data_IF_277491775395
#
_entry.id   IF_277491775395
#
_cell.length_a   1.000
_cell.length_b   1.000
_cell.length_c   1.000
_cell.angle_alpha   90.00
_cell.angle_beta   90.00
_cell.angle_gamma   90.00
#
_symmetry.space_group_name_H-M   'P 1'
#
loop_
_entity.id
_entity.type
_entity.pdbx_description
1 polymer ?
#
# COMPACT_ATOMS: atom_id res chain seq x y z
N UNK A 1 47.11 9.09 14.84
CA UNK A 1 47.99 9.46 13.71
C UNK A 1 47.35 8.24 12.58
N UNK A 2 47.02 9.26 11.50
CA UNK A 2 46.75 8.00 10.23
C UNK A 2 47.59 7.05 9.72
N UNK A 3 46.33 5.91 10.04
CA UNK A 3 46.99 4.39 10.09
C UNK A 3 47.63 4.52 8.52
N UNK A 4 47.64 4.95 7.69
CA UNK A 4 48.34 5.36 6.07
C UNK A 4 49.82 6.01 6.71
N UNK A 5 50.24 7.03 7.71
CA UNK A 5 51.39 7.36 7.62
C UNK A 5 52.16 6.10 8.73
N UNK A 6 51.66 5.18 9.45
CA UNK A 6 52.33 4.29 10.11
C UNK A 6 52.83 3.20 9.27
N UNK A 7 51.51 2.57 7.92
CA UNK A 7 51.73 1.74 7.16
C UNK A 7 53.11 2.05 5.75
N UNK A 8 52.99 3.69 5.42
CA UNK A 8 54.10 4.05 4.67
C UNK A 8 55.25 3.86 5.52
N UNK A 9 55.44 4.26 6.65
CA UNK A 9 56.73 3.80 7.94
C UNK A 9 57.22 2.62 7.66
N UNK A 10 55.91 2.04 7.78
CA UNK A 10 56.52 0.68 7.36
C UNK A 10 57.07 -0.29 6.12
N UNK A 11 56.47 0.34 5.28
CA UNK A 11 56.69 -0.07 3.69
C UNK A 11 58.27 0.48 3.47
N UNK A 12 58.73 1.70 3.93
CA UNK A 12 59.89 2.14 4.25
C UNK A 12 60.87 1.10 4.53
N UNK A 13 60.66 1.15 6.00
CA UNK A 13 61.46 0.30 6.85
C UNK A 13 61.60 -1.58 6.25
N UNK A 14 60.28 -1.99 5.52
CA UNK A 14 60.64 -3.47 4.65
C UNK A 14 61.51 -3.16 3.68
N UNK A 15 61.28 -2.13 2.88
CA UNK A 15 62.21 -1.79 1.15
C UNK A 15 64.05 -1.80 2.14
N UNK A 16 63.90 -1.08 3.05
CA UNK A 16 65.74 -0.99 3.75
C UNK A 16 65.87 -2.22 4.39
N UNK A 17 64.98 -3.13 4.90
CA UNK A 17 65.42 -4.58 5.68
C UNK A 17 66.16 -5.36 4.28
N UNK A 18 65.05 -5.44 3.11
CA UNK A 18 65.33 -5.79 1.77
C UNK A 18 65.99 -6.02 0.99
N UNK A 19 66.58 -4.47 1.22
CA UNK A 19 68.07 -3.88 0.66
C UNK A 19 69.27 -4.80 1.54
N UNK A 20 69.06 -4.46 2.68
CA UNK A 20 70.20 -4.95 3.07
C UNK A 20 70.43 -6.56 3.78
N UNK A 21 69.53 -7.16 2.67
CA UNK A 21 69.29 -8.72 2.77
C UNK A 21 69.53 -9.12 2.02
N UNK A 22 69.34 -8.60 0.35
CA UNK A 22 69.99 -8.49 -0.89
C UNK A 22 71.87 -8.40 -0.73
N UNK A 23 72.07 -7.51 -0.19
CA UNK A 23 73.51 -7.22 0.02
C UNK A 23 74.32 -8.40 1.27
N UNK A 24 73.50 -8.75 1.89
CA UNK A 24 73.66 -9.70 3.15
C UNK A 24 74.02 -10.71 2.34
N UNK A 25 73.08 -11.64 1.05
CA UNK A 25 73.04 -12.45 -0.01
C UNK A 25 74.43 -12.37 -0.73
N UNK A 26 74.50 -11.45 -1.36
CA UNK A 26 75.47 -11.34 -2.17
C UNK A 26 77.04 -11.66 -1.46
N UNK A 27 77.16 -10.97 -0.32
CA UNK A 27 78.30 -10.90 0.42
C UNK A 27 78.81 -12.34 0.63
N UNK A 28 77.61 -13.26 1.07
CA UNK A 28 77.20 -14.85 0.60
C UNK A 28 77.88 -15.26 0.20
N UNK A 29 76.92 -14.93 -1.03
CA UNK A 29 77.77 -15.74 -2.60
C UNK A 29 78.90 -15.53 -2.75
N UNK A 30 79.60 -14.30 -2.55
CA UNK A 30 81.14 -14.07 -2.68
C UNK A 30 82.17 -14.97 -2.09
N UNK A 31 81.58 -14.92 -0.51
CA UNK A 31 82.30 -15.62 0.31
C UNK A 31 82.32 -17.07 -0.39
N UNK A 32 81.28 -17.67 -0.65
CA UNK A 32 80.78 -19.30 -0.96
C UNK A 32 81.98 -19.76 -2.13
N UNK A 33 81.96 -18.68 -3.26
CA UNK A 33 82.59 -18.74 -4.51
C UNK A 33 84.05 -18.58 -4.27
N UNK A 34 84.52 -17.61 -3.23
CA UNK A 34 85.70 -17.79 -2.80
C UNK A 34 86.27 -19.40 -2.90
N UNK A 35 85.25 -20.33 -2.21
CA UNK A 35 85.79 -21.62 -1.66
C UNK A 35 85.98 -22.67 -3.03
N UNK A 36 85.53 -22.51 -4.18
CA UNK A 36 85.19 -23.71 -5.77
C UNK A 36 87.01 -22.71 -6.65
N UNK A 37 87.67 -22.09 -5.97
CA UNK A 37 88.93 -21.88 -6.96
C UNK A 37 90.38 -22.55 -6.47
N UNK A 38 90.05 -23.02 -5.20
CA UNK A 38 91.38 -23.47 -4.62
C UNK A 38 91.01 -25.26 -4.44
N UNK A 39 91.05 -25.87 -5.87
CA UNK A 39 91.20 -27.42 -5.88
C UNK A 39 92.69 -27.61 -5.98
N UNK A 40 93.57 -27.52 -5.50
CA UNK A 40 94.30 -28.44 -5.57
C UNK A 40 94.96 -29.01 -4.52
N UNK A 41 95.96 -30.61 -4.49
CA UNK A 41 95.78 -31.38 -3.81
C UNK A 41 96.39 -31.21 -2.41
N UNK A 42 96.23 -32.22 -1.46
CA UNK A 42 95.84 -31.24 0.24
C UNK A 42 97.65 -31.87 0.64
N UNK A 43 98.04 -30.89 1.47
CA UNK A 43 99.55 -31.24 2.03
C UNK A 43 99.07 -30.75 3.54
N UNK A 44 99.43 -31.48 4.53
CA UNK A 44 98.76 -31.32 5.64
C UNK A 44 98.92 -30.07 6.51
N UNK A 45 99.45 -29.37 6.04
CA UNK A 45 99.34 -27.44 6.51
C UNK A 45 97.88 -27.06 6.31
N UNK A 46 97.12 -27.43 5.48
CA UNK A 46 96.13 -26.40 4.83
C UNK A 46 94.86 -26.72 5.22
N UNK A 47 94.53 -27.97 6.20
CA UNK A 47 93.82 -28.25 6.73
C UNK A 47 93.10 -27.37 8.02
N UNK A 48 94.36 -27.17 8.33
CA UNK A 48 94.39 -26.26 9.50
C UNK A 48 93.51 -24.66 9.29
N UNK A 49 94.15 -24.04 8.33
CA UNK A 49 93.92 -22.55 7.97
C UNK A 49 92.81 -22.47 7.03
N UNK A 50 92.15 -23.69 6.23
CA UNK A 50 90.57 -24.00 5.90
C UNK A 50 89.34 -24.05 7.01
N UNK A 51 90.18 -25.24 7.77
CA UNK A 51 89.21 -25.05 8.96
C UNK A 51 88.81 -23.78 10.08
N UNK A 52 90.18 -23.30 9.93
CA UNK A 52 89.80 -21.67 10.62
C UNK A 52 89.47 -20.71 9.69
N UNK A 53 89.25 -20.38 8.41
CA UNK A 53 88.80 -19.76 7.73
C UNK A 53 87.48 -20.05 7.42
N UNK A 54 86.32 -21.42 7.59
CA UNK A 54 85.28 -21.72 7.22
C UNK A 54 84.62 -21.40 8.92
N UNK A 55 85.70 -21.31 9.99
CA UNK A 55 85.01 -21.42 11.09
C UNK A 55 84.92 -19.37 11.30
N UNK A 56 85.96 -19.18 11.22
CA UNK A 56 85.74 -17.60 10.86
C UNK A 56 84.63 -17.03 10.14
N UNK A 57 84.35 -17.50 8.92
CA UNK A 57 82.98 -17.34 8.26
C UNK A 57 81.70 -17.53 8.86
N UNK A 58 81.46 -18.53 9.54
CA UNK A 58 80.56 -19.37 10.25
C UNK A 58 80.81 -18.49 11.28
N UNK A 59 81.33 -18.22 12.18
CA UNK A 59 81.42 -17.45 13.66
C UNK A 59 80.55 -15.91 13.10
N UNK A 60 81.21 -14.95 11.30
CA UNK A 60 80.98 -13.98 11.17
C UNK A 60 79.13 -14.15 10.83
N UNK A 61 78.94 -15.05 10.04
CA UNK A 61 77.49 -15.21 9.83
C UNK A 61 77.06 -14.95 11.24
N UNK A 62 77.48 -16.26 12.24
CA UNK A 62 76.85 -16.69 13.28
C UNK A 62 76.39 -15.07 14.16
N UNK A 63 77.33 -13.97 14.19
CA UNK A 63 77.91 -12.82 14.43
C UNK A 63 76.41 -11.63 13.59
N UNK A 64 76.54 -11.84 12.33
CA UNK A 64 75.41 -11.04 11.45
C UNK A 64 73.98 -11.39 12.07
N UNK A 65 73.96 -12.94 12.20
CA UNK A 65 72.35 -13.61 12.57
C UNK A 65 71.98 -12.93 14.18
N UNK A 66 73.06 -12.98 15.01
CA UNK A 66 72.77 -12.61 16.31
C UNK A 66 72.46 -11.01 16.21
N UNK A 67 73.37 -9.93 14.95
CA UNK A 67 73.32 -8.48 15.72
C UNK A 67 71.73 -8.42 14.63
N UNK A 68 71.03 -9.60 13.95
CA UNK A 68 70.12 -9.31 13.15
C UNK A 68 68.67 -9.56 14.43
N UNK A 69 68.85 -10.48 15.22
CA UNK A 69 68.06 -11.10 16.03
C UNK A 69 67.69 -9.78 17.09
N UNK A 70 67.84 -9.02 17.66
CA UNK A 70 67.29 -7.67 18.00
C UNK A 70 66.25 -7.32 17.01
N UNK A 71 66.60 -7.38 15.80
CA UNK A 71 65.08 -6.39 15.10
C UNK A 71 64.27 -7.38 14.44
N UNK A 72 64.85 -8.64 14.47
CA UNK A 72 63.37 -9.31 14.78
C UNK A 72 62.40 -9.72 15.93
N UNK A 73 63.28 -9.51 16.49
CA UNK A 73 62.77 -9.47 18.56
C UNK A 73 61.44 -7.97 18.22
N UNK A 74 62.59 -6.66 17.65
CA UNK A 74 61.57 -5.49 17.50
C UNK A 74 59.97 -5.85 16.78
N UNK A 75 60.39 -6.25 15.17
CA UNK A 75 59.47 -6.50 14.39
C UNK A 75 58.42 -7.30 14.96
N UNK A 76 59.14 -8.53 15.28
CA UNK A 76 58.12 -9.22 16.44
C UNK A 76 56.96 -8.79 17.55
N UNK A 77 57.77 -7.90 18.40
CA UNK A 77 57.16 -6.96 19.15
C UNK A 77 55.95 -5.97 18.36
N UNK A 78 56.55 -5.34 17.06
CA UNK A 78 56.00 -4.62 16.54
C UNK A 78 54.00 -5.17 16.04
N UNK A 79 54.36 -6.37 15.59
CA UNK A 79 53.28 -7.25 14.87
C UNK A 79 52.18 -7.06 15.79
N UNK A 80 52.99 -7.85 17.17
CA UNK A 80 51.64 -8.24 18.43
C UNK A 80 51.56 -7.39 18.57
N UNK A 81 51.72 -5.68 18.74
CA UNK A 81 51.29 -4.49 19.19
C UNK A 81 50.40 -4.31 18.56
N UNK A 82 50.40 -4.49 16.84
CA UNK A 82 49.40 -4.30 15.76
C UNK A 82 48.46 -5.26 15.97
N UNK A 83 48.28 -6.41 16.48
CA UNK A 83 47.47 -7.40 16.71
C UNK A 83 46.32 -7.09 17.63
N UNK A 84 47.13 -6.63 18.65
CA UNK A 84 46.22 -6.09 19.56
C UNK A 84 45.38 -5.31 18.92
N UNK A 85 46.12 -4.01 18.93
CA UNK A 85 45.16 -3.03 18.34
C UNK A 85 44.30 -3.31 17.53
N UNK A 86 44.33 -4.27 16.27
CA UNK A 86 43.35 -4.92 15.41
C UNK A 86 42.53 -5.08 16.03
N UNK A 87 42.81 -6.06 17.36
CA UNK A 87 41.70 -6.94 17.94
C UNK A 87 40.95 -6.25 18.99
N UNK A 88 41.61 -4.71 19.67
CA UNK A 88 40.79 -3.96 20.12
C UNK A 88 39.69 -3.25 18.63
N UNK A 89 40.38 -3.11 18.45
CA UNK A 89 39.66 -2.13 17.17
C UNK A 89 38.22 -3.00 16.36
N UNK A 90 38.66 -4.47 16.44
CA UNK A 90 37.21 -5.06 16.08
C UNK A 90 36.36 -5.55 17.20
N UNK A 91 36.93 -5.38 18.55
CA UNK A 91 36.24 -5.63 19.85
C UNK A 91 35.07 -3.91 19.93
N UNK A 92 35.49 -3.22 19.34
CA UNK A 92 35.04 -1.70 19.98
C UNK A 92 33.71 -1.53 18.31
N UNK A 93 34.50 -2.15 17.14
CA UNK A 93 33.88 -1.97 15.68
C UNK A 93 32.37 -3.06 16.21
N UNK A 94 32.10 -4.26 16.79
CA UNK A 94 31.64 -4.95 17.41
C UNK A 94 31.01 -4.13 18.33
N UNK A 95 31.01 -3.89 18.93
CA UNK A 95 30.03 -3.01 20.04
C UNK A 95 29.12 -1.84 19.72
N UNK A 96 30.00 -0.96 18.63
CA UNK A 96 29.22 -0.23 17.91
C UNK A 96 28.22 -0.51 17.39
N UNK A 97 28.51 -1.61 16.23
CA UNK A 97 27.74 -2.37 15.53
C UNK A 97 26.52 -2.57 15.83
N UNK A 98 26.75 -3.37 17.33
CA UNK A 98 25.42 -4.04 18.08
C UNK A 98 24.65 -2.73 18.43
N UNK A 99 25.41 -1.39 19.02
CA UNK A 99 24.72 -0.47 19.85
C UNK A 99 23.58 -0.17 18.41
N UNK A 100 24.32 0.27 17.30
CA UNK A 100 23.69 0.98 16.20
C UNK A 100 22.44 0.03 15.58
N UNK A 101 22.86 -1.02 15.57
CA UNK A 101 21.21 -2.53 15.75
C UNK A 101 19.85 -2.23 16.47
N UNK A 102 20.56 -2.03 17.58
CA UNK A 102 19.85 -2.17 18.75
C UNK A 102 18.60 -0.92 19.00
N UNK A 103 19.47 0.11 18.07
CA UNK A 103 18.96 1.61 18.37
C UNK A 103 18.03 1.76 16.79
N UNK A 104 18.61 0.75 16.13
CA UNK A 104 17.47 1.23 14.71
C UNK A 104 16.10 0.08 14.66
N UNK A 105 16.50 -1.23 15.72
CA UNK A 105 15.08 -2.10 15.91
C UNK A 105 14.00 -0.66 17.29
N UNK A 106 14.95 0.23 17.81
CA UNK A 106 13.78 1.00 18.97
C UNK A 106 13.62 2.31 17.64
N UNK A 107 14.37 2.74 16.73
CA UNK A 107 14.04 3.35 16.10
C UNK A 107 12.99 3.50 14.79
N UNK A 108 12.88 2.06 14.62
CA UNK A 108 11.64 1.14 13.82
C UNK A 108 10.56 0.99 14.58
N UNK A 109 10.03 0.42 15.41
CA UNK A 109 9.12 0.26 16.61
C UNK A 109 8.75 1.79 17.23
N UNK A 110 9.32 2.88 17.23
CA UNK A 110 9.25 4.02 17.60
C UNK A 110 8.21 4.43 16.39
N UNK A 111 8.69 4.32 14.83
CA UNK A 111 8.20 4.85 14.58
C UNK A 111 6.76 3.80 13.65
N UNK A 112 6.99 2.91 14.32
CA UNK A 112 5.85 2.41 14.03
C UNK A 112 4.84 2.37 15.49
N UNK A 113 4.78 2.92 16.40
CA UNK A 113 4.00 3.27 17.59
C UNK A 113 3.56 4.91 17.11
N UNK A 114 4.31 5.97 16.27
CA UNK A 114 4.01 6.94 15.72
C UNK A 114 2.93 6.53 14.37
N UNK A 115 3.04 5.93 13.73
CA UNK A 115 2.46 5.99 12.62
C UNK A 115 0.94 5.30 13.33
N UNK A 116 0.55 4.31 14.49
CA UNK A 116 -0.21 3.97 14.58
C UNK A 116 -1.08 5.64 15.61
N UNK A 117 -0.39 6.05 16.35
CA UNK A 117 -1.21 6.96 16.94
C UNK A 117 -1.83 8.60 15.91
N UNK A 118 -0.88 8.83 14.99
CA UNK A 118 -1.09 9.55 13.53
C UNK A 118 -2.82 8.77 12.83
N UNK A 119 -2.76 7.47 12.82
CA UNK A 119 -4.11 7.04 12.65
C UNK A 119 -5.25 6.71 13.26
N UNK A 120 -4.97 6.63 14.90
CA UNK A 120 -5.60 6.98 15.94
C UNK A 120 -5.95 8.33 15.87
N UNK A 121 -5.18 9.55 15.87
CA UNK A 121 -5.81 10.57 15.94
C UNK A 121 -6.52 10.94 14.46
N UNK A 122 -6.63 10.50 13.55
CA UNK A 122 -7.26 10.56 12.49
C UNK A 122 -8.47 10.03 12.27
N UNK A 123 -8.98 8.77 13.10
CA UNK A 123 -9.99 8.19 13.11
C UNK A 123 -10.61 9.04 14.28
N UNK A 124 -10.12 9.67 15.16
CA UNK A 124 -10.92 10.58 15.72
C UNK A 124 -11.28 11.60 15.63
N UNK A 125 -10.51 12.27 14.05
CA UNK A 125 -10.41 13.89 13.82
C UNK A 125 -12.14 13.02 12.86
N UNK A 126 -12.32 12.13 12.16
CA UNK A 126 -12.95 11.44 11.64
C UNK A 126 -14.32 11.85 12.48
N UNK A 127 -14.60 11.23 13.57
CA UNK A 127 -15.77 11.08 14.80
C UNK A 127 -16.11 12.58 15.01
N UNK A 128 -15.35 13.41 14.91
CA UNK A 128 -15.39 14.65 15.48
C UNK A 128 -16.40 15.40 14.48
N UNK A 129 -15.34 15.14 13.20
CA UNK A 129 -15.76 15.48 11.89
C UNK A 129 -16.89 15.48 11.66
N UNK A 130 -17.40 14.08 11.69
CA UNK A 130 -19.43 13.81 11.73
C UNK A 130 -20.17 14.65 12.30
N UNK A 131 -19.43 14.56 13.69
CA UNK A 131 -20.54 15.40 14.57
C UNK A 131 -20.82 16.52 14.36
N UNK A 132 -19.54 17.39 14.02
CA UNK A 132 -19.65 18.81 13.64
C UNK A 132 -20.67 19.11 12.46
N UNK A 133 -20.05 18.14 10.87
CA UNK A 133 -20.62 18.18 10.11
C UNK A 133 -22.61 18.06 10.33
N UNK A 134 -22.49 16.82 11.19
CA UNK A 134 -24.29 16.64 11.73
C UNK A 134 -24.73 18.09 12.35
N UNK A 135 -23.89 19.00 13.08
CA UNK A 135 -24.47 19.77 13.93
C UNK A 135 -24.52 20.77 12.37
N UNK A 136 -23.90 21.28 11.61
CA UNK A 136 -23.86 22.24 10.99
C UNK A 136 -25.45 21.50 9.94
N UNK A 137 -25.48 20.47 9.80
CA UNK A 137 -26.63 20.16 8.68
C UNK A 137 -26.13 19.53 7.32
N UNK A 138 -24.62 19.56 6.96
CA UNK A 138 -24.52 19.22 6.20
C UNK A 138 -24.22 17.51 6.22
N UNK A 139 -25.11 16.80 5.65
CA UNK A 139 -24.89 15.81 5.15
C UNK A 139 -24.17 15.23 4.62
N UNK A 140 -23.52 15.93 3.09
CA UNK A 140 -22.61 15.27 2.04
C UNK A 140 -21.16 14.97 2.96
N UNK A 141 -20.55 16.28 3.84
CA UNK A 141 -19.53 16.06 4.31
C UNK A 141 -19.28 15.34 5.83
N UNK A 142 -20.55 15.33 6.20
CA UNK A 142 -20.28 13.63 7.45
C UNK A 142 -20.38 12.53 6.68
N UNK A 143 -20.73 12.03 5.44
CA UNK A 143 -20.87 11.31 4.97
C UNK A 143 -19.72 10.96 4.29
N UNK A 144 -18.49 11.88 3.65
CA UNK A 144 -17.03 12.04 3.58
C UNK A 144 -16.36 11.44 4.23
N UNK A 145 -16.65 11.70 5.54
CA UNK A 145 -15.72 11.28 7.15
C UNK A 145 -16.07 9.94 7.09
N UNK A 146 -17.44 9.24 7.46
CA UNK A 146 -17.89 8.28 7.58
C UNK A 146 -17.34 7.26 6.22
N UNK A 147 -16.82 8.05 5.25
CA UNK A 147 -16.05 6.73 4.00
C UNK A 147 -14.91 6.69 4.18
N UNK A 148 -14.11 7.97 4.24
CA UNK A 148 -12.88 8.15 5.09
C UNK A 148 -12.58 7.56 6.47
N UNK A 149 -13.61 7.05 7.19
CA UNK A 149 -13.45 5.70 8.76
C UNK A 149 -13.19 4.76 8.20
N UNK A 150 -14.10 4.49 7.04
CA UNK A 150 -14.00 2.52 6.75
C UNK A 150 -12.70 2.42 5.86
N UNK A 151 -12.28 3.57 5.22
CA UNK A 151 -11.11 3.00 4.53
C UNK A 151 -9.55 3.08 5.71
N UNK A 152 -9.83 3.85 6.44
CA UNK A 152 -8.78 3.99 7.64
C UNK A 152 -8.73 2.58 8.19
N UNK A 153 -10.14 2.01 8.46
CA UNK A 153 -10.12 1.05 9.50
C UNK A 153 -9.76 -0.13 8.61
N UNK A 154 -9.83 -0.76 7.14
CA UNK A 154 -9.73 -1.23 6.02
C UNK A 154 -7.84 -1.56 6.46
N UNK A 155 -7.44 -0.13 6.29
CA UNK A 155 -5.86 -0.34 6.33
C UNK A 155 -5.53 -0.40 7.91
N UNK A 156 -6.08 -0.34 8.98
CA UNK A 156 -5.21 -0.89 10.25
C UNK A 156 -5.76 -2.08 10.60
N UNK A 157 -6.43 -2.55 10.03
CA UNK A 157 -7.19 -4.10 9.85
C UNK A 157 -5.82 -5.03 9.11
N UNK A 158 -5.84 -4.67 7.81
CA UNK A 158 -4.67 -4.99 7.28
C UNK A 158 -3.03 -4.75 7.41
N UNK A 159 -2.71 -3.48 7.94
CA UNK A 159 -1.34 -3.73 9.06
C UNK A 159 -1.35 -4.78 9.83
N UNK A 160 -2.10 -5.23 10.96
CA UNK A 160 -2.55 -5.99 11.86
C UNK A 160 -1.77 -7.39 11.32
N UNK A 161 -2.29 -7.76 10.32
CA UNK A 161 -2.02 -9.19 9.88
C UNK A 161 -0.91 -10.01 9.82
N UNK A 162 0.25 -8.82 9.39
CA UNK A 162 1.61 -8.67 9.57
C UNK A 162 2.21 -8.77 10.46
N UNK A 163 1.19 -8.33 11.63
CA UNK A 163 2.06 -8.03 13.08
C UNK A 163 1.13 -8.61 14.05
N UNK A 164 0.63 -10.07 13.78
CA UNK A 164 0.10 -10.63 15.06
C UNK A 164 0.98 -11.33 15.54
N UNK A 165 2.37 -11.87 15.72
CA UNK A 165 3.25 -11.70 16.54
C UNK A 165 3.56 -11.39 17.66
N UNK A 166 3.35 -9.45 17.29
CA UNK A 166 3.91 -8.24 18.28
C UNK A 166 2.72 -8.06 19.22
N UNK A 167 1.50 -9.08 19.59
CA UNK A 167 0.03 -8.69 19.21
C UNK A 167 0.05 -8.92 21.23
N UNK A 168 0.63 -8.93 21.54
CA UNK A 168 0.70 -9.27 23.49
C UNK A 168 1.14 -7.78 23.85
N UNK A 169 1.55 -6.68 23.30
CA UNK A 169 1.48 -5.14 24.35
C UNK A 169 0.42 -4.36 23.39
N UNK A 170 -0.47 -4.99 22.27
CA UNK A 170 -1.35 -3.94 21.85
C UNK A 170 -2.89 -4.04 22.31
N UNK A 171 -3.30 -4.55 23.39
CA UNK A 171 -4.11 -5.20 24.33
C UNK A 171 -5.24 -3.67 24.95
N UNK A 172 -4.07 -2.81 25.47
CA UNK A 172 -4.20 -2.06 26.36
C UNK A 172 -4.25 -0.73 25.43
N UNK A 173 -3.67 -0.49 24.63
CA UNK A 173 -4.45 0.49 23.46
C UNK A 173 -5.44 0.28 22.63
N UNK A 174 -5.86 -0.74 22.33
CA UNK A 174 -6.81 -1.48 22.04
C UNK A 174 -8.23 -1.04 22.43
N UNK A 175 -7.73 -1.54 23.83
CA UNK A 175 -9.46 -0.97 24.77
C UNK A 175 -9.40 -0.12 24.72
N UNK A 176 -8.12 1.35 24.98
CA UNK A 176 -8.33 2.40 25.20
C UNK A 176 -9.41 3.39 24.21
N UNK A 177 -8.85 2.98 22.96
CA UNK A 177 -9.37 3.57 21.89
C UNK A 177 -10.72 3.31 21.26
N UNK A 178 -11.14 1.80 21.94
CA UNK A 178 -12.37 1.06 21.45
C UNK A 178 -13.26 1.56 22.45
N UNK A 179 -12.93 1.17 23.89
CA UNK A 179 -13.78 2.01 24.85
C UNK A 179 -14.33 3.23 24.99
N UNK A 180 -13.35 3.97 24.56
CA UNK A 180 -13.58 5.41 24.04
C UNK A 180 -14.08 6.50 23.47
N UNK A 181 -14.18 5.96 22.03
CA UNK A 181 -14.81 5.64 20.72
C UNK A 181 -15.59 4.98 19.05
N UNK A 182 -15.24 3.74 20.01
CA UNK A 182 -16.05 2.77 19.16
C UNK A 182 -17.51 2.70 19.33
N UNK A 183 -18.21 3.13 21.02
CA UNK A 183 -19.07 3.30 20.72
C UNK A 183 -19.93 4.34 20.42
N UNK A 184 -19.35 5.51 20.24
CA UNK A 184 -19.53 6.96 19.88
C UNK A 184 -19.69 6.70 18.25
N UNK A 185 -19.16 6.14 17.61
CA UNK A 185 -18.69 6.58 16.07
C UNK A 185 -20.16 5.82 15.90
N UNK A 186 -20.54 4.73 16.35
CA UNK A 186 -21.86 3.68 15.59
C UNK A 186 -23.21 4.02 15.91
N UNK A 187 -23.01 5.16 17.42
CA UNK A 187 -24.16 5.76 17.62
C UNK A 187 -24.41 6.89 16.55
N UNK A 188 -23.04 7.62 16.55
CA UNK A 188 -23.66 8.61 15.32
C UNK A 188 -23.27 8.34 14.18
N UNK A 189 -23.12 7.32 13.41
CA UNK A 189 -23.64 6.73 12.16
C UNK A 189 -24.91 6.13 12.00
N UNK A 190 -25.24 5.67 12.97
CA UNK A 190 -27.31 5.33 13.27
C UNK A 190 -27.60 6.24 13.34
N UNK A 191 -27.13 7.28 13.95
CA UNK A 191 -27.80 8.99 13.90
C UNK A 191 -28.01 9.18 12.72
N UNK A 192 -26.81 9.36 11.96
CA UNK A 192 -26.51 9.86 10.29
C UNK A 192 -27.68 9.08 9.65
N UNK A 193 -27.66 7.97 9.90
CA UNK A 193 -28.29 7.21 9.11
C UNK A 193 -29.74 7.18 9.32
N UNK A 194 -30.45 7.15 9.96
CA UNK A 194 -31.89 7.60 10.26
C UNK A 194 -32.36 9.00 9.89
N UNK A 195 -31.10 10.17 10.03
CA UNK A 195 -31.79 11.54 9.68
C UNK A 195 -31.60 11.62 7.94
N UNK A 196 -30.57 10.85 7.40
CA UNK A 196 -30.97 10.83 6.09
C UNK A 196 -31.62 10.11 5.45
N UNK A 197 -31.96 8.73 6.37
CA UNK A 197 -33.48 7.96 6.01
C UNK A 197 -34.69 8.78 5.95
N UNK A 198 -34.76 9.90 7.10
CA UNK A 198 -36.44 10.38 7.20
C UNK A 198 -35.95 11.69 6.00
N UNK A 199 -34.59 12.57 6.06
CA UNK A 199 -34.95 13.44 5.59
C UNK A 199 -35.07 13.16 4.11
N UNK A 200 -34.39 11.72 3.12
CA UNK A 200 -34.92 10.85 2.25
C UNK A 200 -36.57 10.82 1.85
N UNK A 201 -36.86 10.01 2.89
CA UNK A 201 -38.62 9.98 2.70
C UNK A 201 -39.35 11.70 3.06
N UNK A 202 -38.99 12.43 3.63
CA UNK A 202 -39.50 13.44 3.60
C UNK A 202 -39.82 14.04 2.13
N UNK A 203 -38.14 14.52 1.37
CA UNK A 203 -38.00 14.57 0.13
C UNK A 203 -38.94 13.89 -0.95
N UNK A 204 -38.90 13.03 -0.62
CA UNK A 204 -40.19 11.97 -1.68
C UNK A 204 -41.56 12.28 -1.04
N UNK A 205 -41.93 12.77 -0.16
CA UNK A 205 -43.18 13.08 0.38
C UNK A 205 -43.45 14.32 -0.22
N UNK A 206 -42.27 14.99 -0.53
CA UNK A 206 -42.73 16.63 -0.96
C UNK A 206 -42.35 16.75 -2.35
N UNK A 207 -42.14 15.19 -3.04
CA UNK A 207 -42.21 15.62 -4.78
C UNK A 207 -40.81 16.50 -5.05
N UNK A 208 -39.75 16.57 -4.33
CA UNK A 208 -38.81 17.28 -4.69
C UNK A 208 -37.53 16.91 -5.43
N UNK A 209 -37.61 16.79 -6.44
CA UNK A 209 -36.41 16.25 -7.42
C UNK A 209 -35.09 16.68 -6.73
N UNK A 210 -34.67 17.93 -6.51
CA UNK A 210 -33.37 17.85 -6.01
C UNK A 210 -32.69 17.45 -5.03
N UNK A 211 -34.06 17.15 -3.72
CA UNK A 211 -33.60 16.93 -2.50
C UNK A 211 -32.83 15.16 -2.67
N UNK A 212 -33.93 14.55 -3.72
CA UNK A 212 -33.75 13.37 -3.89
C UNK A 212 -32.69 12.92 -5.26
N UNK A 213 -32.26 13.34 -6.14
CA UNK A 213 -30.50 13.81 -6.76
C UNK A 213 -29.76 14.13 -5.47
N UNK A 214 -29.84 15.09 -4.35
CA UNK A 214 -28.87 15.23 -3.13
C UNK A 214 -28.56 13.94 -2.40
N UNK A 215 -29.77 13.04 -2.16
CA UNK A 215 -29.80 12.21 -1.38
C UNK A 215 -29.25 11.15 -1.90
N UNK A 216 -29.45 10.46 -3.31
CA UNK A 216 -28.79 9.32 -3.66
C UNK A 216 -27.27 8.79 -3.63
N UNK A 217 -26.53 10.25 -3.70
CA UNK A 217 -25.13 9.83 -3.90
C UNK A 217 -24.46 9.42 -2.31
N UNK A 218 -25.70 9.79 -1.45
CA UNK A 218 -25.41 9.97 0.18
C UNK A 218 -25.59 8.28 0.61
N UNK A 219 -26.86 7.61 -0.10
CA UNK A 219 -27.17 6.19 0.21
C UNK A 219 -26.21 4.94 0.29
N UNK A 220 -24.95 5.22 -0.74
CA UNK A 220 -24.30 4.08 -1.51
C UNK A 220 -23.39 4.07 -0.27
N UNK A 221 -22.73 4.97 -0.22
CA UNK A 221 -21.58 5.27 0.96
C UNK A 221 -22.01 4.53 2.48
N UNK A 222 -23.21 4.75 2.55
CA UNK A 222 -23.62 4.57 4.15
C UNK A 222 -24.61 3.27 4.06
N UNK A 223 -24.89 2.00 2.39
CA UNK A 223 -25.33 0.86 3.01
C UNK A 223 -26.75 1.14 2.96
N UNK A 224 -27.61 2.15 2.80
CA UNK A 224 -28.84 1.99 3.05
C UNK A 224 -29.35 1.70 1.38
N UNK A 225 -29.18 1.46 0.63
CA UNK A 225 -29.87 1.22 -0.56
C UNK A 225 -31.06 0.43 -0.76
N UNK A 226 -31.14 -0.34 0.25
CA UNK A 226 -32.07 -1.20 0.52
C UNK A 226 -33.43 -1.21 1.13
N UNK A 227 -33.02 0.25 1.93
CA UNK A 227 -33.94 0.82 2.86
C UNK A 227 -35.04 1.74 2.12
N UNK A 228 -34.24 2.44 1.22
CA UNK A 228 -34.23 3.39 0.18
C UNK A 228 -34.85 3.04 -1.05
N UNK A 229 -34.82 1.79 -1.02
CA UNK A 229 -35.11 1.73 -2.36
C UNK A 229 -36.59 1.61 -2.67
N UNK A 230 -37.64 1.23 -1.73
CA UNK A 230 -38.97 1.36 -1.71
C UNK A 230 -39.83 2.50 -2.07
N UNK A 231 -39.30 3.86 -0.98
CA UNK A 231 -39.93 5.08 -1.04
C UNK A 231 -39.30 5.98 -2.71
N UNK A 232 -37.82 5.42 -3.28
CA UNK A 232 -37.37 5.81 -4.68
C UNK A 232 -38.15 5.23 -5.60
N UNK A 233 -38.72 3.85 -5.57
CA UNK A 233 -39.65 3.42 -6.52
C UNK A 233 -41.07 3.66 -6.42
N UNK A 234 -41.58 4.12 -5.33
CA UNK A 234 -42.75 5.11 -4.87
C UNK A 234 -42.52 6.19 -5.83
N UNK A 235 -41.70 7.54 -6.00
CA UNK A 235 -41.53 8.30 -6.46
C UNK A 235 -41.78 7.81 -7.79
N UNK A 236 -40.47 7.21 -8.12
CA UNK A 236 -40.30 6.89 -9.69
C UNK A 236 -41.27 6.10 -10.18
N UNK A 237 -42.61 5.86 -9.88
CA UNK A 237 -44.02 5.06 -10.21
C UNK A 237 -44.77 6.59 -10.19
N UNK A 238 -45.11 7.46 -9.64
CA UNK A 238 -45.75 8.62 -9.06
C UNK A 238 -45.11 9.04 -10.44
N UNK A 239 -43.92 9.59 -10.16
CA UNK A 239 -43.32 10.63 -11.36
C UNK A 239 -43.31 9.93 -13.24
N UNK A 240 -43.34 9.18 -13.07
CA UNK A 240 -43.98 7.79 -14.56
C UNK A 240 -45.06 8.43 -14.53
N UNK A 241 -46.17 8.17 -13.24
CA UNK A 241 -47.91 7.65 -13.56
C UNK A 241 -48.13 9.53 -14.11
N UNK A 242 -47.49 10.73 -13.68
CA UNK A 242 -47.95 12.06 -14.01
C UNK A 242 -48.13 12.49 -15.32
N UNK A 243 -46.19 11.94 -15.77
CA UNK A 243 -46.11 12.23 -17.01
C UNK A 243 -46.31 11.33 -18.47
N UNK A 244 -46.26 10.27 -17.82
CA UNK A 244 -47.54 9.10 -18.99
C UNK A 244 -48.98 9.53 -19.03
N UNK A 245 -49.72 10.19 -17.86
CA UNK A 245 -51.17 10.77 -17.78
C UNK A 245 -51.08 11.68 -18.84
N UNK A 246 -50.30 13.00 -18.86
CA UNK A 246 -50.12 14.23 -19.60
C UNK A 246 -49.79 13.96 -20.65
N UNK A 247 -48.97 12.54 -21.42
CA UNK A 247 -48.95 12.02 -22.65
C UNK A 247 -50.44 11.77 -23.16
N UNK A 248 -50.88 10.77 -22.48
CA UNK A 248 -52.47 10.54 -22.49
C UNK A 248 -53.77 11.57 -22.80
N UNK A 249 -53.19 12.74 -21.85
CA UNK A 249 -54.08 13.76 -21.81
C UNK A 249 -53.94 14.83 -23.39
N UNK A 250 -52.82 14.56 -23.86
CA UNK A 250 -51.72 15.45 -24.91
C UNK A 250 -52.53 15.05 -26.47
N UNK A 251 -52.47 13.29 -26.14
CA UNK A 251 -52.73 12.82 -27.42
C UNK A 251 -54.58 12.93 -28.32
N UNK A 252 -53.99 13.52 -29.54
CA UNK A 252 -55.35 14.43 -29.91
C UNK A 252 -56.76 12.94 -30.41
N UNK A 253 -57.65 13.16 -30.52
CA UNK A 253 -59.38 12.26 -30.42
C UNK A 253 -58.47 11.81 -32.16
N UNK A 254 -57.80 10.18 -32.42
CA UNK A 254 -57.84 9.84 -33.40
C UNK A 254 -56.69 9.36 -34.38
N UNK A 255 -55.75 9.76 -33.01
CA UNK A 255 -54.24 9.70 -33.48
C UNK A 255 -53.59 8.22 -33.93
N UNK A 256 -53.13 7.51 -35.28
CA UNK A 256 -52.49 6.15 -34.97
C UNK A 256 -52.05 5.74 -34.14
N UNK A 257 -52.03 4.37 -33.62
CA UNK A 257 -51.56 3.55 -32.71
C UNK A 257 -49.65 3.78 -32.90
N UNK A 258 -49.57 4.03 -34.18
CA UNK A 258 -47.99 4.24 -34.19
C UNK A 258 -47.68 5.81 -33.53
N UNK A 259 -48.10 6.94 -33.88
CA UNK A 259 -47.74 7.94 -33.00
C UNK A 259 -48.43 7.84 -31.81
N UNK A 260 -48.91 7.37 -31.15
CA UNK A 260 -49.45 7.66 -29.47
C UNK A 260 -48.28 6.17 -28.83
N UNK A 261 -47.95 5.35 -29.48
CA UNK A 261 -47.12 3.76 -29.08
C UNK A 261 -45.89 4.55 -29.24
N UNK A 262 -45.09 5.50 -29.95
CA UNK A 262 -43.78 6.27 -30.78
C UNK A 262 -43.17 7.00 -29.46
N UNK A 263 -44.49 8.07 -29.22
CA UNK A 263 -44.20 9.05 -27.95
C UNK A 263 -44.56 8.18 -26.43
N UNK A 264 -45.09 7.12 -26.37
CA UNK A 264 -45.30 6.12 -25.35
C UNK A 264 -43.57 5.64 -24.80
N UNK A 265 -43.15 5.07 -26.15
CA UNK A 265 -41.62 4.52 -25.95
C UNK A 265 -40.77 5.75 -25.84
N UNK A 266 -40.95 6.58 -26.39
CA UNK A 266 -40.14 7.71 -26.59
C UNK A 266 -39.74 8.59 -25.09
N UNK A 267 -40.84 8.75 -24.60
CA UNK A 267 -40.98 9.04 -23.05
C UNK A 267 -40.49 8.33 -22.25
N UNK A 268 -41.18 6.92 -22.16
CA UNK A 268 -40.70 5.92 -21.34
C UNK A 268 -38.51 5.49 -21.00
N UNK A 269 -38.34 6.29 -22.66
CA UNK A 269 -36.56 6.37 -22.77
C UNK A 269 -36.13 7.58 -22.29
N UNK A 270 -36.89 8.71 -22.58
CA UNK A 270 -36.14 9.55 -22.19
C UNK A 270 -36.17 9.90 -20.59
N UNK A 271 -37.23 9.21 -19.83
CA UNK A 271 -37.18 8.81 -18.02
C UNK A 271 -36.19 8.29 -17.53
N UNK A 272 -36.23 6.87 -18.47
CA UNK A 272 -34.93 6.31 -18.42
C UNK A 272 -33.27 6.73 -18.21
N UNK A 273 -33.29 6.94 -19.47
CA UNK A 273 -32.10 8.00 -19.27
C UNK A 273 -31.57 9.18 -18.72
N UNK A 274 -32.91 9.68 -17.73
CA UNK A 274 -32.40 10.56 -16.56
C UNK A 274 -32.08 10.28 -15.80
N UNK A 275 -33.11 8.57 -15.18
CA UNK A 275 -33.33 8.15 -13.60
C UNK A 275 -32.20 6.94 -13.31
N UNK A 276 -32.08 6.44 -14.67
CA UNK A 276 -30.88 5.43 -14.59
C UNK A 276 -29.61 5.86 -13.81
N UNK A 277 -28.70 6.89 -14.49
CA UNK A 277 -27.75 7.07 -13.87
C UNK A 277 -27.74 7.57 -12.31
N UNK A 278 -28.66 8.28 -12.05
CA UNK A 278 -29.25 8.71 -10.83
C UNK A 278 -29.43 7.47 -9.54
N UNK A 279 -30.41 6.52 -10.23
CA UNK A 279 -29.75 5.30 -9.38
C UNK A 279 -29.31 4.34 -9.32
N UNK A 280 -27.84 4.37 -10.54
CA UNK A 280 -26.58 3.63 -10.30
C UNK A 280 -25.38 4.43 -9.49
N UNK A 281 -25.98 5.98 -9.38
CA UNK A 281 -25.17 6.75 -8.18
C UNK A 281 -25.18 6.30 -6.98
N UNK A 282 -26.17 5.87 -6.30
CA UNK A 282 -26.61 5.58 -4.87
C UNK A 282 -27.06 4.27 -4.74
N UNK A 283 -27.79 3.49 -5.31
CA UNK A 283 -28.67 2.22 -5.58
C UNK A 283 -27.94 0.88 -6.10
N UNK A 284 -26.80 1.28 -6.85
CA UNK A 284 -26.07 0.06 -7.14
C UNK A 284 -26.10 -0.96 -6.73
N UNK A 285 -25.62 -1.20 -5.30
CA UNK A 285 -25.43 -2.28 -4.25
C UNK A 285 -26.37 -3.19 -4.08
N UNK A 286 -27.74 -2.25 -4.78
CA UNK A 286 -29.12 -3.00 -4.20
C UNK A 286 -29.89 -3.85 -5.70
N UNK A 287 -29.14 -3.46 -6.56
CA UNK A 287 -30.06 -3.59 -7.99
C UNK A 287 -31.03 -2.28 -8.32
N UNK A 288 -30.68 -1.44 -7.69
CA UNK A 288 -32.13 -0.42 -7.80
C UNK A 288 -32.47 -0.30 -9.15
N UNK A 289 -31.43 -0.32 -10.03
CA UNK A 289 -31.52 -0.33 -11.61
C UNK A 289 -32.46 -1.18 -12.42
N UNK A 290 -32.20 -1.92 -12.49
CA UNK A 290 -32.99 -3.36 -12.54
C UNK A 290 -34.32 -3.16 -12.35
N UNK A 291 -34.81 -2.97 -10.98
CA UNK A 291 -36.07 -2.82 -10.33
C UNK A 291 -37.10 -1.79 -10.65
N UNK A 292 -35.65 -0.78 -11.49
CA UNK A 292 -36.49 0.41 -12.10
C UNK A 292 -37.32 -0.05 -13.39
N UNK A 293 -35.95 -0.23 -14.23
CA UNK A 293 -35.93 -0.79 -15.44
C UNK A 293 -37.39 -1.73 -15.54
N UNK A 294 -37.57 -2.92 -14.67
CA UNK A 294 -38.67 -3.92 -14.59
C UNK A 294 -40.33 -2.93 -14.38
N UNK A 295 -40.08 -2.31 -13.59
CA UNK A 295 -41.45 -1.22 -13.18
C UNK A 295 -41.58 -0.30 -14.71
N UNK A 296 -40.64 0.32 -15.56
CA UNK A 296 -40.94 0.99 -15.84
C UNK A 296 -41.43 0.39 -17.46
N UNK A 297 -40.76 -1.20 -17.47
CA UNK A 297 -41.42 -1.77 -18.50
C UNK A 297 -42.95 -2.50 -18.42
N UNK A 298 -43.50 -3.17 -17.02
CA UNK A 298 -44.30 -3.35 -16.63
C UNK A 298 -45.29 -1.99 -16.79
N UNK A 299 -45.28 -1.03 -17.04
CA UNK A 299 -46.18 0.13 -16.91
C UNK A 299 -46.06 0.48 -18.33
N UNK A 300 -45.00 0.72 -19.18
CA UNK A 300 -45.03 0.77 -20.27
C UNK A 300 -45.70 -0.37 -21.07
N UNK A 301 -45.73 -1.44 -21.14
CA UNK A 301 -46.38 -2.56 -21.14
C UNK A 301 -48.02 -2.52 -20.81
N UNK A 302 -48.30 -2.25 -19.68
CA UNK A 302 -49.81 -2.11 -19.27
C UNK A 302 -50.52 -1.21 -20.29
N UNK A 303 -50.25 -0.10 -20.45
CA UNK A 303 -50.00 1.34 -21.49
C UNK A 303 -50.09 0.91 -22.61
N UNK A 304 -49.38 0.37 -23.21
CA UNK A 304 -49.13 -0.29 -25.17
C UNK A 304 -50.07 -1.00 -25.34
N UNK A 305 -50.42 -1.61 -24.13
CA UNK A 305 -51.88 -2.95 -24.37
C UNK A 305 -53.22 -2.08 -24.23
N UNK A 306 -53.18 -1.06 -23.45
CA UNK A 306 -54.69 -0.35 -23.78
C UNK A 306 -54.91 0.72 -24.64
N UNK A 307 -53.40 1.08 -25.30
CA UNK A 307 -53.96 1.92 -26.25
C UNK A 307 -53.77 1.01 -27.71
N UNK A 308 -53.17 -0.48 -27.25
CA UNK A 308 -53.74 -1.56 -28.43
C UNK A 308 -55.13 -2.19 -28.57
N UNK A 309 -55.36 -2.18 -27.32
CA UNK A 309 -57.23 -2.27 -27.20
C UNK A 309 -58.15 -0.89 -27.55
N UNK A 310 -57.89 -0.07 -27.74
CA UNK A 310 -58.42 0.99 -28.32
C UNK A 310 -58.00 0.79 -29.45
N UNK A 311 -57.34 0.84 -30.08
CA UNK A 311 -57.48 1.31 -31.34
C UNK A 311 -58.20 -0.27 -32.05
N UNK A 312 -58.26 -1.56 -31.50
CA UNK A 312 -58.78 -2.59 -31.90
C UNK A 312 -60.34 -2.48 -31.49
N UNK A 313 -60.53 -1.83 -30.77
CA UNK A 313 -61.76 -1.05 -30.76
C UNK A 313 -62.72 -0.13 -31.89
N UNK A 314 -61.84 0.68 -32.06
CA UNK A 314 -61.65 1.97 -33.05
C UNK A 314 -62.37 1.15 -34.33
N UNK A 315 -61.37 0.41 -35.08
CA UNK A 315 -61.09 -0.08 -35.74
C UNK A 315 -62.40 -1.36 -35.70
N UNK A 316 -63.29 -1.62 -35.41
CA UNK A 316 -64.24 -2.99 -35.21
C UNK A 316 -63.40 -3.76 -35.84
N UNK A 317 -62.20 -4.41 -35.34
CA UNK A 317 -61.71 -5.03 -36.53
C UNK A 317 -62.50 -6.22 -36.49
N UNK A 318 -62.90 -6.88 -34.75
CA UNK A 318 -64.14 -7.91 -34.84
C UNK A 318 -65.43 -8.21 -35.45
N UNK A 319 -65.43 -6.59 -35.93
CA UNK A 319 -66.83 -6.65 -36.87
C UNK A 319 -66.66 -7.14 -38.43
N UNK A 320 -65.43 -6.37 -38.79
CA UNK A 320 -65.26 -6.91 -39.86
C UNK A 320 -64.48 -8.27 -40.47
N UNK A 321 -63.40 -8.73 -39.11
CA UNK A 321 -63.31 -10.19 -39.04
C UNK A 321 -64.96 -11.50 -39.52
N UNK A 322 -65.67 -10.81 -38.67
CA UNK A 322 -67.31 -11.48 -38.75
C UNK A 322 -67.82 -11.24 -40.36
N UNK A 323 -67.81 -10.32 -40.64
CA UNK A 323 -68.04 -9.75 -42.26
C UNK A 323 -67.17 -10.64 -43.53
N UNK A 324 -66.02 -10.75 -43.62
CA UNK A 324 -64.98 -11.47 -43.67
C UNK A 324 -65.35 -12.65 -44.13
N UNK A 325 -65.50 -13.31 -42.64
CA UNK A 325 -65.83 -15.02 -41.83
C UNK A 325 -67.14 -14.83 -42.93
N UNK A 326 -68.32 -14.10 -43.19
CA UNK A 326 -69.29 -14.36 -43.79
C UNK A 326 -69.68 -14.28 -45.01
N UNK A 327 -68.80 -13.98 -45.61
CA UNK A 327 -68.70 -13.69 -47.32
C UNK A 327 -67.60 -14.60 -47.98
N UNK A 328 -67.18 -15.59 -47.18
CA UNK A 328 -66.45 -16.31 -47.83
C UNK A 328 -67.56 -17.71 -47.01
N UNK A 329 -68.15 -17.80 -46.65
CA UNK A 329 -69.32 -18.97 -46.70
C UNK A 329 -70.60 -19.04 -47.67
#
# INVERSE_FOLDING_TARGET
MSVRAAKQHLEEELAALEARHAELDAQLRQLLGIGSQKQQPPDAAVDAEIVEDGLQRLRLCLQQVEAARPDFAALRGAGAALSAQISEGHATAERVSGAVRGLDARRARAAAALTRVDEAVELRGCAEGVRGAMARGDLGAAVHHVRRFHQLDAAALSGSAELAEMAAIQEPLRLVVLEGGGHDMAAVQESLRSVVLSRFEAAVRADSRDGIVAGCPLLGPLGLAAAAKGPFMEFARGLLGSTLAELDAAAPAGAPATHALSALYNSCAAFLQQQVPLAASGLAASCGDVDLLRMVHDECGARAAAVMQRHLRERKVKQQVKEVGSTLA
#
